data_IF_132869422203
#
_entry.id   IF_132869422203
#
_cell.length_a   1.000
_cell.length_b   1.000
_cell.length_c   1.000
_cell.angle_alpha   90.00
_cell.angle_beta   90.00
_cell.angle_gamma   90.00
#
_symmetry.space_group_name_H-M   'P 1'
#
loop_
_entity.id
_entity.type
_entity.pdbx_description
1 polymer ?
#
# COMPACT_ATOMS: atom_id res chain seq x y z
N UNK A 1 -3.25 -1.47 -12.17
CA UNK A 1 -3.12 -2.92 -12.95
C UNK A 1 -2.40 -3.86 -12.65
N UNK A 2 -2.44 -4.60 -11.62
CA UNK A 2 -2.06 -5.70 -11.15
C UNK A 2 -1.45 -6.89 -11.95
N UNK A 3 0.06 -7.13 -12.25
CA UNK A 3 0.15 -8.14 -13.67
C UNK A 3 0.55 -8.97 -12.85
N UNK A 4 1.36 -8.91 -11.95
CA UNK A 4 1.96 -10.05 -11.50
C UNK A 4 2.28 -10.48 -9.74
N UNK A 5 2.46 -11.43 -9.53
CA UNK A 5 3.42 -11.57 -7.53
C UNK A 5 2.48 -10.85 -6.60
N UNK A 6 2.92 -10.04 -6.16
CA UNK A 6 2.41 -8.94 -5.04
C UNK A 6 0.94 -8.16 -5.42
N UNK A 7 1.22 -7.47 -6.59
CA UNK A 7 0.60 -6.37 -7.59
C UNK A 7 -1.07 -6.69 -6.76
N UNK A 8 -1.59 -7.36 -7.24
CA UNK A 8 -2.99 -7.85 -7.25
C UNK A 8 -3.07 -7.59 -5.72
N UNK A 9 -2.56 -8.26 -4.75
CA UNK A 9 -2.86 -8.09 -3.69
C UNK A 9 -2.50 -6.88 -2.76
N UNK A 10 -1.62 -6.09 -2.85
CA UNK A 10 -1.42 -4.36 -3.22
C UNK A 10 -2.24 -3.79 -3.59
N UNK A 11 -2.71 -4.00 -4.63
CA UNK A 11 -3.72 -3.38 -5.53
C UNK A 11 -5.17 -3.81 -4.81
N UNK A 12 -5.93 -4.66 -4.43
CA UNK A 12 -6.68 -5.36 -2.94
C UNK A 12 -6.60 -4.54 -2.36
N UNK A 13 -5.47 -4.17 -1.02
CA UNK A 13 -5.62 -3.95 -0.19
C UNK A 13 -5.61 -1.93 -0.06
N UNK A 14 -5.04 -1.17 -1.58
CA UNK A 14 -5.38 0.13 -1.31
C UNK A 14 -6.62 0.56 -1.86
N UNK A 15 -7.11 -0.25 -2.59
CA UNK A 15 -8.86 -0.21 -2.93
C UNK A 15 -9.89 -0.07 -1.46
N UNK A 16 -9.38 -1.28 -0.36
CA UNK A 16 -9.90 -1.30 0.97
C UNK A 16 -9.45 -0.33 1.73
N UNK A 17 -8.64 0.24 1.54
CA UNK A 17 -7.95 1.57 2.20
C UNK A 17 -8.58 2.79 1.70
N UNK A 18 -9.24 2.82 0.64
CA UNK A 18 -9.33 4.01 -0.13
C UNK A 18 -8.73 4.55 -1.16
N UNK A 19 -7.52 4.21 -0.94
CA UNK A 19 -6.76 4.86 -1.74
C UNK A 19 -6.29 4.56 -2.84
N UNK A 20 -6.93 4.19 -3.00
CA UNK A 20 -7.14 3.48 -4.81
C UNK A 20 -8.37 2.77 -5.47
N UNK A 21 -8.58 2.68 -6.88
CA UNK A 21 -9.55 2.38 -7.48
C UNK A 21 -9.29 0.75 -7.13
N UNK A 22 -11.02 -0.08 -7.53
CA UNK A 22 -10.63 -1.09 -7.54
C UNK A 22 -9.84 -1.89 -8.32
N UNK A 23 -8.78 -2.99 -8.52
CA UNK A 23 -7.84 -3.34 -9.32
C UNK A 23 -8.65 -3.62 -10.81
N UNK A 24 -7.95 -3.54 -12.02
CA UNK A 24 -8.44 -3.95 -13.33
C UNK A 24 -7.28 -5.06 -13.99
N UNK A 25 -8.09 -5.86 -14.33
CA UNK A 25 -7.11 -7.39 -14.91
C UNK A 25 -6.42 -6.47 -16.05
N UNK A 26 -5.38 -7.35 -16.06
CA UNK A 26 -4.32 -7.16 -17.34
C UNK A 26 -5.48 -6.94 -18.54
N UNK A 27 -5.77 -8.23 -19.02
CA UNK A 27 -6.62 -7.76 -20.55
C UNK A 27 -7.35 -6.95 -20.68
N UNK A 28 -7.88 -5.84 -19.42
CA UNK A 28 -9.21 -4.95 -20.06
C UNK A 28 -7.90 -3.75 -21.09
N UNK A 29 -8.55 -3.69 -22.18
CA UNK A 29 -8.19 -2.97 -23.15
C UNK A 29 -9.63 -2.15 -24.04
N UNK A 30 -10.60 -2.11 -22.95
CA UNK A 30 -11.53 -1.16 -23.58
C UNK A 30 -10.84 0.49 -22.98
N UNK A 31 -11.00 1.56 -24.17
CA UNK A 31 -10.62 2.69 -23.78
C UNK A 31 -11.27 3.22 -22.65
N UNK A 32 -12.94 3.42 -22.99
CA UNK A 32 -13.86 3.96 -21.91
C UNK A 32 -13.71 3.51 -20.26
N UNK A 33 -13.31 2.21 -20.39
CA UNK A 33 -13.02 1.71 -19.11
C UNK A 33 -12.08 1.93 -18.15
N UNK A 34 -10.86 2.20 -18.99
CA UNK A 34 -9.60 2.64 -18.76
C UNK A 34 -9.52 4.27 -18.55
N UNK A 35 -10.46 5.08 -19.04
CA UNK A 35 -10.62 6.32 -18.44
C UNK A 35 -11.69 6.29 -17.28
N UNK A 36 -12.41 5.64 -17.27
CA UNK A 36 -13.19 5.81 -15.80
C UNK A 36 -12.37 5.04 -14.48
N UNK A 37 -11.61 4.32 -15.31
CA UNK A 37 -10.01 3.79 -13.91
C UNK A 37 -9.32 4.98 -13.35
N UNK A 38 -8.63 5.61 -14.22
CA UNK A 38 -7.82 7.19 -14.21
C UNK A 38 -8.45 7.81 -13.63
N UNK A 39 -9.81 8.05 -14.07
CA UNK A 39 -11.02 9.65 -13.74
C UNK A 39 -10.94 8.90 -11.85
N UNK A 40 -11.29 7.80 -11.76
CA UNK A 40 -11.05 7.50 -10.18
C UNK A 40 -9.91 7.04 -9.44
N UNK A 41 -8.98 7.04 -9.59
CA UNK A 41 -7.18 6.89 -9.23
C UNK A 41 -7.13 8.67 -8.79
N UNK A 42 -7.59 9.77 -9.82
CA UNK A 42 -7.08 10.84 -9.29
C UNK A 42 -8.61 11.44 -8.54
N UNK A 43 -9.42 10.70 -8.32
CA UNK A 43 -10.65 11.30 -7.30
C UNK A 43 -9.79 10.74 -5.77
N UNK A 44 -9.18 9.78 -5.74
CA UNK A 44 -8.56 8.93 -4.73
C UNK A 44 -7.28 10.14 -4.07
N UNK A 45 -6.35 10.95 -5.00
CA UNK A 45 -6.07 12.15 -4.59
C UNK A 45 -6.04 12.43 -2.99
N UNK A 46 -6.74 12.77 -2.40
CA UNK A 46 -7.01 13.73 -1.03
C UNK A 46 -6.87 12.52 -0.47
N UNK A 47 -7.39 11.27 -0.03
CA UNK A 47 -6.89 10.16 0.92
C UNK A 47 -5.43 9.70 1.02
N UNK A 48 -4.94 9.99 -0.90
CA UNK A 48 -3.67 9.52 -0.85
C UNK A 48 -2.46 10.22 -0.21
N UNK A 49 -2.82 12.32 -0.23
CA UNK A 49 -2.22 13.18 0.27
C UNK A 49 -1.86 13.03 1.90
N UNK A 50 -3.31 12.39 2.47
CA UNK A 50 -3.44 12.34 3.90
C UNK A 50 -2.64 11.45 4.27
N UNK A 51 -2.63 9.98 3.65
CA UNK A 51 -1.84 8.76 4.00
C UNK A 51 -0.22 9.33 3.96
N UNK A 52 -0.25 9.94 2.65
CA UNK A 52 1.34 10.46 2.52
C UNK A 52 1.63 10.82 3.92
N UNK A 53 0.69 12.27 4.26
CA UNK A 53 1.56 12.65 5.25
C UNK A 53 1.87 12.51 6.95
N UNK A 54 0.60 11.23 6.99
CA UNK A 54 0.81 10.65 8.09
C UNK A 54 2.45 9.75 8.05
N UNK A 55 2.60 8.77 7.27
CA UNK A 55 3.73 8.06 6.76
C UNK A 55 4.74 8.36 7.08
N UNK A 56 4.82 10.13 6.33
CA UNK A 56 5.91 10.80 6.71
C UNK A 56 6.69 11.26 8.25
N UNK A 57 4.99 11.23 9.04
CA UNK A 57 5.48 11.24 10.50
C UNK A 57 5.86 9.74 10.94
N UNK A 58 5.85 9.02 10.52
CA UNK A 58 6.45 7.91 10.84
C UNK A 58 7.83 7.33 11.12
N UNK A 59 8.18 6.87 12.44
CA UNK A 59 9.53 6.50 12.18
C UNK A 59 9.72 4.87 12.62
N UNK A 60 9.32 4.88 11.40
CA UNK A 60 9.64 2.98 10.75
C UNK A 60 10.63 2.37 11.11
N UNK A 61 12.32 3.29 10.67
CA UNK A 61 13.36 2.21 11.35
C UNK A 61 13.71 2.58 12.52
N UNK A 62 13.62 3.47 13.24
CA UNK A 62 13.70 3.79 14.45
C UNK A 62 13.19 2.73 15.30
N UNK A 63 11.89 2.45 15.26
CA UNK A 63 11.11 1.44 15.79
C UNK A 63 11.43 0.07 15.22
N UNK A 64 12.03 -0.31 14.06
CA UNK A 64 12.30 -1.26 12.96
C UNK A 64 13.85 -1.91 14.17
N UNK A 65 14.44 -1.24 14.48
CA UNK A 65 15.91 -0.94 15.21
C UNK A 65 15.36 -1.14 16.58
N UNK A 66 14.85 -0.66 17.06
CA UNK A 66 14.37 -1.13 18.76
C UNK A 66 13.79 -2.84 18.95
N UNK A 67 13.27 -2.71 17.82
CA UNK A 67 12.60 -4.07 18.02
C UNK A 67 13.97 -5.47 17.49
N UNK A 68 14.63 -5.23 16.67
CA UNK A 68 16.23 -5.71 16.49
C UNK A 68 17.01 -6.36 17.90
N UNK A 69 17.62 -4.50 18.03
CA UNK A 69 18.16 -4.80 19.34
C UNK A 69 17.63 -5.27 20.79
N UNK A 70 16.24 -5.29 20.88
CA UNK A 70 15.37 -6.17 21.91
C UNK A 70 15.66 -7.43 21.87
N UNK A 71 15.45 -7.97 20.51
CA UNK A 71 15.88 -9.74 20.52
C UNK A 71 17.16 -10.18 20.56
N UNK A 72 18.49 -8.96 20.47
CA UNK A 72 19.49 -9.29 20.74
C UNK A 72 19.75 -9.42 22.02
N UNK A 73 19.01 -8.51 22.58
CA UNK A 73 18.91 -8.34 23.90
C UNK A 73 18.40 -9.44 25.01
N UNK A 74 18.01 -10.27 24.20
CA UNK A 74 16.89 -11.40 24.86
C UNK A 74 16.02 -10.83 25.70
N UNK A 75 15.62 -9.51 25.55
CA UNK A 75 14.33 -9.07 26.17
C UNK A 75 12.63 -9.67 25.07
N UNK A 76 12.92 -9.55 23.95
CA UNK A 76 11.54 -10.24 22.99
C UNK A 76 12.12 -11.49 21.84
N UNK A 77 11.60 -12.34 21.98
CA UNK A 77 11.98 -13.00 20.36
C UNK A 77 11.65 -12.25 19.05
N UNK A 78 12.18 -12.63 18.13
CA UNK A 78 12.08 -11.74 17.25
C UNK A 78 11.31 -12.72 16.33
N UNK A 79 10.07 -12.88 15.97
CA UNK A 79 8.88 -13.18 15.44
C UNK A 79 8.90 -12.82 13.65
N UNK A 80 9.29 -14.03 12.68
CA UNK A 80 9.03 -13.47 11.47
C UNK A 80 7.36 -12.88 11.89
N UNK A 81 7.78 -12.21 10.39
CA UNK A 81 6.29 -11.79 9.68
C UNK A 81 5.28 -12.40 9.24
#
# INVERSE_FOLDING_TARGET
MPFVADQPWWAGRLKILGLGPGPLSKSVTNPNTLKRALVKAIECGEAVRVASEFMALEDGLGRALSIIEDAEAGVQELRPA
#
